data_IF_105780878216
#
_entry.id   IF_105780878216
#
_cell.length_a   1.000
_cell.length_b   1.000
_cell.length_c   1.000
_cell.angle_alpha   90.00
_cell.angle_beta   90.00
_cell.angle_gamma   90.00
#
_symmetry.space_group_name_H-M   'P 1'
#
loop_
_entity.id
_entity.type
_entity.pdbx_description
1 polymer ?
#
# COMPACT_ATOMS: atom_id res chain seq x y z
N UNK A 1 -74.45 -46.70 -7.64
CA UNK A 1 -74.28 -45.71 -6.98
C UNK A 1 -72.84 -45.14 -7.06
N UNK A 2 -71.41 -45.88 -7.44
CA UNK A 2 -70.42 -45.94 -7.15
C UNK A 2 -69.90 -45.03 -8.41
N UNK A 3 -70.08 -44.45 -9.61
CA UNK A 3 -69.28 -44.42 -10.39
C UNK A 3 -68.90 -42.79 -9.90
N UNK A 4 -70.00 -41.95 -9.68
CA UNK A 4 -69.88 -40.48 -9.71
C UNK A 4 -68.51 -40.34 -8.06
N UNK A 5 -68.86 -40.92 -7.35
CA UNK A 5 -67.97 -41.35 -6.25
C UNK A 5 -66.30 -41.10 -6.52
N UNK A 6 -66.01 -42.24 -8.16
CA UNK A 6 -64.43 -42.60 -7.76
C UNK A 6 -64.83 -41.31 -9.12
N UNK A 7 -65.02 -40.71 -9.83
CA UNK A 7 -65.05 -39.48 -10.63
C UNK A 7 -64.49 -38.34 -9.82
N UNK A 8 -65.21 -38.27 -8.66
CA UNK A 8 -64.89 -36.94 -7.57
C UNK A 8 -63.67 -37.08 -6.98
N UNK A 9 -62.90 -38.60 -6.50
CA UNK A 9 -61.65 -39.16 -5.84
C UNK A 9 -60.53 -38.59 -7.02
N UNK A 10 -60.94 -39.13 -8.37
CA UNK A 10 -59.78 -39.24 -9.37
C UNK A 10 -59.54 -37.61 -10.02
N UNK A 11 -60.51 -36.54 -9.83
CA UNK A 11 -60.22 -35.53 -10.32
C UNK A 11 -59.40 -34.46 -9.09
N UNK A 12 -60.07 -34.98 -7.82
CA UNK A 12 -59.57 -34.42 -6.83
C UNK A 12 -58.21 -34.95 -6.35
N UNK A 13 -57.76 -35.62 -6.89
CA UNK A 13 -56.25 -36.19 -6.91
C UNK A 13 -55.22 -35.70 -7.89
N UNK A 14 -56.04 -35.54 -8.88
CA UNK A 14 -55.18 -35.08 -9.77
C UNK A 14 -54.94 -33.69 -10.03
N UNK A 15 -56.05 -33.04 -9.31
CA UNK A 15 -55.63 -31.54 -8.87
C UNK A 15 -54.67 -31.36 -7.98
N UNK A 16 -54.46 -32.30 -6.24
CA UNK A 16 -53.79 -32.22 -5.76
C UNK A 16 -51.84 -32.14 -6.15
N UNK A 17 -51.97 -33.34 -7.28
CA UNK A 17 -51.03 -33.86 -7.63
C UNK A 17 -50.38 -32.83 -8.85
N UNK A 18 -51.01 -31.99 -8.96
CA UNK A 18 -50.68 -30.45 -10.02
C UNK A 18 -50.28 -29.77 -9.51
N UNK A 19 -51.15 -29.32 -8.39
CA UNK A 19 -50.47 -28.31 -7.23
C UNK A 19 -48.87 -28.64 -6.67
N UNK A 20 -48.94 -30.19 -6.26
CA UNK A 20 -47.47 -30.25 -6.04
C UNK A 20 -46.69 -30.47 -6.51
N UNK A 21 -46.87 -30.20 -8.08
CA UNK A 21 -46.30 -30.12 -9.02
C UNK A 21 -45.15 -29.26 -9.43
N UNK A 22 -46.38 -27.86 -9.26
CA UNK A 22 -45.95 -26.24 -9.27
C UNK A 22 -45.13 -25.64 -8.02
N UNK A 23 -45.67 -26.45 -7.14
CA UNK A 23 -44.84 -25.91 -5.19
C UNK A 23 -43.88 -26.09 -5.66
N UNK A 24 -43.23 -27.14 -5.97
CA UNK A 24 -41.74 -27.83 -6.10
C UNK A 24 -41.03 -26.88 -7.33
N UNK A 25 -41.71 -26.54 -8.25
CA UNK A 25 -40.59 -25.42 -9.26
C UNK A 25 -40.97 -24.23 -9.08
N UNK A 26 -41.06 -23.55 -8.11
CA UNK A 26 -41.33 -22.20 -7.71
C UNK A 26 -40.77 -21.45 -6.74
N UNK A 27 -39.71 -22.12 -6.49
CA UNK A 27 -38.59 -21.72 -5.37
C UNK A 27 -36.99 -21.20 -6.33
N UNK A 28 -36.36 -20.52 -6.40
CA UNK A 28 -34.69 -20.15 -6.16
C UNK A 28 -33.95 -20.75 -4.93
N UNK A 29 -33.31 -21.50 -5.35
CA UNK A 29 -31.97 -21.37 -4.73
C UNK A 29 -30.72 -21.12 -4.96
N UNK A 30 -30.31 -19.96 -4.64
CA UNK A 30 -28.75 -19.87 -5.24
C UNK A 30 -28.01 -19.52 -4.02
N UNK A 31 -27.21 -20.27 -3.84
CA UNK A 31 -25.99 -20.28 -2.72
C UNK A 31 -24.68 -19.55 -3.37
N UNK A 32 -24.50 -18.45 -3.67
CA UNK A 32 -23.70 -17.82 -4.02
C UNK A 32 -22.12 -18.01 -3.42
N UNK A 33 -21.32 -18.45 -3.49
CA UNK A 33 -19.94 -19.10 -2.94
C UNK A 33 -19.64 -17.83 -2.77
N UNK A 34 -18.73 -18.06 -1.30
CA UNK A 34 -18.30 -16.95 -0.81
C UNK A 34 -16.83 -16.38 -1.09
N UNK A 35 -17.03 -15.55 -2.41
CA UNK A 35 -15.81 -14.31 -2.89
C UNK A 35 -16.38 -12.85 -1.67
N UNK A 36 -15.35 -13.84 -1.00
CA UNK A 36 -14.74 -12.19 -0.26
C UNK A 36 -14.37 -11.08 -1.13
N UNK A 37 -14.67 -10.05 -0.58
CA UNK A 37 -14.07 -8.68 -1.28
C UNK A 37 -13.21 -8.31 -1.54
N UNK A 38 -12.16 -8.90 -0.78
CA UNK A 38 -10.89 -8.54 -0.38
C UNK A 38 -9.93 -8.45 0.84
N UNK A 39 -8.39 -8.78 0.72
CA UNK A 39 -8.18 -8.51 2.10
C UNK A 39 -8.15 -7.24 2.91
N UNK A 40 -8.68 -6.24 1.78
CA UNK A 40 -9.00 -4.52 2.67
C UNK A 40 -10.29 -4.91 3.47
N UNK A 41 -10.89 -5.52 3.33
CA UNK A 41 -12.66 -5.48 3.50
C UNK A 41 -12.19 -6.55 5.21
N UNK A 42 -12.89 -5.93 6.15
CA UNK A 42 -13.25 -6.29 7.18
C UNK A 42 -14.91 -7.35 7.41
N UNK A 43 -15.27 -8.05 7.49
CA UNK A 43 -16.74 -8.53 7.68
C UNK A 43 -16.90 -8.47 9.54
N UNK A 44 -18.05 -7.01 8.99
CA UNK A 44 -18.45 -6.62 10.44
C UNK A 44 -19.59 -7.83 10.71
N UNK A 45 -21.01 -8.18 10.01
CA UNK A 45 -21.76 -8.80 10.36
C UNK A 45 -22.55 -9.47 9.57
N UNK A 46 -23.84 -9.69 9.21
CA UNK A 46 -24.67 -10.23 8.76
C UNK A 46 -25.91 -9.32 9.13
N UNK A 47 -27.09 -9.65 8.11
CA UNK A 47 -28.10 -9.15 7.92
C UNK A 47 -29.30 -10.39 7.39
N UNK A 48 -30.36 -9.99 7.61
CA UNK A 48 -31.31 -11.02 6.99
C UNK A 48 -33.05 -10.26 6.67
N UNK A 49 -33.09 -10.05 5.13
CA UNK A 49 -34.04 -9.57 4.72
C UNK A 49 -35.26 -10.49 3.90
N UNK A 50 -36.67 -10.65 4.55
CA UNK A 50 -37.63 -11.26 4.07
C UNK A 50 -38.76 -10.16 3.48
N UNK A 51 -39.24 -10.79 2.22
CA UNK A 51 -40.23 -9.72 1.51
C UNK A 51 -41.31 -10.96 0.90
N UNK A 52 -42.34 -11.07 0.96
CA UNK A 52 -43.22 -11.23 0.30
C UNK A 52 -43.69 -10.90 -1.09
N UNK A 53 -43.42 -11.70 -2.17
CA UNK A 53 -44.09 -11.21 -3.35
C UNK A 53 -45.22 -11.36 -3.78
N UNK A 54 -46.36 -10.53 -4.36
CA UNK A 54 -47.82 -11.01 -5.24
C UNK A 54 -47.33 -10.69 -6.59
N UNK A 55 -46.87 -11.68 -7.17
CA UNK A 55 -46.52 -11.44 -8.48
C UNK A 55 -47.83 -11.92 -9.49
N UNK A 56 -48.75 -10.62 -9.80
CA UNK A 56 -50.39 -10.61 -10.39
C UNK A 56 -49.86 -10.56 -12.28
N UNK A 57 -50.48 -11.50 -12.47
CA UNK A 57 -50.41 -12.01 -13.71
C UNK A 57 -48.66 -12.26 -14.62
N UNK A 58 -47.90 -12.44 -13.21
CA UNK A 58 -46.57 -13.11 -13.28
C UNK A 58 -45.62 -12.37 -14.33
N UNK A 59 -46.17 -10.88 -13.70
CA UNK A 59 -45.28 -9.71 -14.14
C UNK A 59 -43.65 -9.73 -14.07
N UNK A 60 -43.54 -10.04 -12.39
CA UNK A 60 -42.35 -10.33 -12.08
C UNK A 60 -41.29 -11.09 -12.46
N UNK A 61 -40.39 -10.81 -12.79
CA UNK A 61 -39.14 -11.67 -12.88
C UNK A 61 -38.82 -12.32 -11.54
N UNK A 62 -37.65 -13.01 -11.99
CA UNK A 62 -36.79 -13.74 -10.82
C UNK A 62 -36.07 -12.71 -10.34
N UNK A 63 -35.58 -11.65 -11.67
CA UNK A 63 -34.21 -10.71 -11.43
C UNK A 63 -34.65 -9.23 -10.24
N UNK A 64 -36.04 -9.04 -11.00
CA UNK A 64 -36.73 -7.61 -9.76
C UNK A 64 -37.03 -8.10 -8.80
N UNK A 65 -36.86 -9.16 -8.62
CA UNK A 65 -37.89 -9.85 -6.92
C UNK A 65 -36.28 -9.91 -6.09
N UNK A 66 -35.46 -10.37 -6.65
CA UNK A 66 -33.71 -10.34 -6.34
C UNK A 66 -33.51 -8.94 -5.94
N UNK A 67 -33.07 -8.13 -6.86
CA UNK A 67 -33.21 -6.96 -6.79
C UNK A 67 -34.01 -5.89 -5.63
N UNK A 68 -35.17 -6.26 -5.40
CA UNK A 68 -36.00 -5.66 -4.19
C UNK A 68 -35.48 -6.15 -3.22
N UNK A 69 -35.06 -7.42 -3.03
CA UNK A 69 -34.28 -7.85 -1.67
C UNK A 69 -32.88 -7.64 -1.54
N UNK A 70 -32.13 -7.56 -2.33
CA UNK A 70 -30.81 -6.82 -2.30
C UNK A 70 -31.07 -5.27 -1.96
N UNK A 71 -31.94 -4.80 -2.23
CA UNK A 71 -32.26 -3.08 -2.25
C UNK A 71 -32.75 -3.05 -0.35
N UNK A 72 -33.62 -4.16 0.41
CA UNK A 72 -34.03 -4.52 1.01
C UNK A 72 -32.92 -4.74 2.41
N UNK A 73 -32.18 -5.79 2.01
CA UNK A 73 -30.49 -6.15 2.45
C UNK A 73 -30.05 -5.07 2.66
N UNK A 74 -30.14 -3.97 1.89
CA UNK A 74 -28.78 -2.80 1.67
C UNK A 74 -29.39 -1.95 2.71
N UNK A 75 -30.44 -1.01 2.68
CA UNK A 75 -31.15 -0.30 3.71
C UNK A 75 -31.32 -1.12 4.92
N UNK A 76 -31.30 -1.84 5.62
CA UNK A 76 -30.96 -2.80 7.09
C UNK A 76 -29.16 -2.57 7.59
N UNK A 77 -28.60 -3.38 6.62
CA UNK A 77 -27.27 -2.98 6.63
C UNK A 77 -26.57 -1.30 6.97
N UNK A 78 -27.71 -0.67 5.94
CA UNK A 78 -27.28 0.77 6.11
C UNK A 78 -27.32 1.46 7.85
N UNK A 79 -28.96 0.54 8.23
CA UNK A 79 -29.62 1.05 9.63
C UNK A 79 -28.66 0.66 10.74
N UNK A 80 -28.32 -0.48 10.58
CA UNK A 80 -27.31 -1.34 11.55
C UNK A 80 -25.81 -1.19 11.34
N UNK A 81 -25.35 -0.91 10.24
CA UNK A 81 -23.74 -0.91 10.61
C UNK A 81 -23.33 0.84 9.47
N UNK A 82 -24.27 1.46 9.31
CA UNK A 82 -23.73 2.81 8.81
C UNK A 82 -23.75 2.80 7.23
N UNK A 83 -23.18 3.74 6.68
CA UNK A 83 -23.63 4.47 5.08
C UNK A 83 -22.20 3.65 4.37
N UNK A 84 -21.19 3.60 4.84
CA UNK A 84 -20.07 2.89 4.72
C UNK A 84 -19.59 1.60 4.44
N UNK A 85 -20.96 0.50 3.77
CA UNK A 85 -20.64 -0.81 4.09
C UNK A 85 -21.07 -1.46 3.01
N UNK A 86 -20.39 -2.40 2.40
CA UNK A 86 -21.09 -3.27 1.20
C UNK A 86 -21.43 -4.74 1.47
N UNK A 87 -22.30 -5.00 0.82
CA UNK A 87 -23.40 -6.04 1.09
C UNK A 87 -22.73 -7.53 0.20
N UNK A 88 -22.86 -8.58 0.63
CA UNK A 88 -22.79 -9.58 -0.07
C UNK A 88 -23.77 -10.56 0.08
N UNK A 89 -24.76 -10.68 -0.86
CA UNK A 89 -25.72 -12.07 -0.88
C UNK A 89 -25.03 -13.56 -0.40
N UNK A 90 -25.59 -14.08 0.41
CA UNK A 90 -25.02 -15.94 0.75
C UNK A 90 -25.39 -16.51 0.24
N UNK A 91 -27.14 -16.44 0.64
CA UNK A 91 -28.29 -17.20 0.55
C UNK A 91 -29.33 -16.39 0.10
N UNK A 92 -30.26 -16.83 -0.73
CA UNK A 92 -31.36 -16.61 -1.35
C UNK A 92 -32.21 -17.53 -1.65
N UNK A 93 -33.08 -17.24 -0.89
CA UNK A 93 -34.36 -18.45 -0.74
C UNK A 93 -35.51 -17.87 -1.64
N UNK A 94 -36.27 -18.50 -2.41
CA UNK A 94 -37.47 -18.34 -2.95
C UNK A 94 -38.73 -19.18 -2.63
N UNK A 95 -39.56 -19.29 -1.45
CA UNK A 95 -40.78 -19.98 -1.25
C UNK A 95 -42.15 -19.90 -1.41
N UNK A 96 -42.97 -20.73 -2.23
CA UNK A 96 -44.44 -21.13 -2.73
C UNK A 96 -45.12 -20.45 -1.24
N UNK A 97 -46.09 -19.16 -1.51
CA UNK A 97 -46.81 -19.15 -0.17
C UNK A 97 -48.31 -19.83 -0.40
N UNK A 98 -48.60 -20.21 0.66
CA UNK A 98 -49.96 -20.89 0.13
C UNK A 98 -51.36 -19.78 0.01
N UNK A 99 -50.93 -18.87 -0.06
CA UNK A 99 -52.19 -17.95 -0.19
C UNK A 99 -51.84 -17.57 -2.13
N UNK A 100 -51.12 -18.36 -2.67
CA UNK A 100 -51.21 -18.69 -4.28
C UNK A 100 -51.96 -19.81 -4.74
N UNK A 101 -52.81 -20.39 -4.16
CA UNK A 101 -53.89 -21.68 -4.26
C UNK A 101 -55.06 -20.43 -4.68
N UNK A 102 -55.07 -19.01 -3.91
CA UNK A 102 -56.25 -18.17 -4.11
C UNK A 102 -55.68 -17.51 -5.78
N UNK A 103 -54.59 -17.32 -6.05
CA UNK A 103 -54.53 -16.66 -6.94
C UNK A 103 -54.29 -17.80 -8.60
N UNK A 104 -54.03 -18.65 -7.85
CA UNK A 104 -53.68 -20.16 -9.03
C UNK A 104 -55.18 -20.19 -9.42
N UNK A 105 -56.11 -20.42 -8.77
CA UNK A 105 -57.65 -20.90 -9.08
C UNK A 105 -58.46 -19.43 -9.85
N UNK A 106 -57.76 -18.00 -9.65
CA UNK A 106 -58.31 -17.38 -10.47
C UNK A 106 -57.23 -17.21 -11.99
N UNK A 107 -56.50 -17.91 -12.09
CA UNK A 107 -55.17 -17.88 -13.30
C UNK A 107 -54.49 -16.40 -12.96
N UNK A 108 -54.77 -15.74 -11.81
CA UNK A 108 -54.51 -14.42 -11.94
C UNK A 108 -52.99 -14.01 -11.61
N UNK A 109 -51.90 -14.96 -10.49
CA UNK A 109 -50.62 -15.32 -10.25
C UNK A 109 -50.12 -15.83 -9.15
N UNK A 110 -49.15 -15.84 -8.29
CA UNK A 110 -48.79 -16.44 -7.60
C UNK A 110 -47.89 -15.31 -6.36
N UNK A 111 -48.20 -15.83 -5.49
CA UNK A 111 -47.42 -15.48 -4.01
C UNK A 111 -46.53 -16.02 -3.36
N UNK A 112 -45.02 -15.68 -3.66
CA UNK A 112 -44.09 -16.07 -2.67
C UNK A 112 -43.51 -15.26 -1.54
N UNK A 113 -42.90 -16.29 -0.24
CA UNK A 113 -42.37 -15.35 0.46
C UNK A 113 -40.71 -15.94 0.28
N UNK A 114 -39.64 -14.67 -0.01
CA UNK A 114 -38.60 -15.13 -0.51
C UNK A 114 -37.81 -14.10 0.52
N UNK A 115 -36.52 -14.73 0.90
CA UNK A 115 -35.79 -14.51 2.05
C UNK A 115 -34.06 -14.65 1.40
N UNK A 116 -33.42 -13.17 1.88
CA UNK A 116 -31.81 -13.06 1.89
C UNK A 116 -31.41 -12.52 2.89
N UNK A 117 -30.28 -13.68 3.01
CA UNK A 117 -29.00 -13.58 4.13
C UNK A 117 -27.66 -12.94 3.38
N UNK A 118 -27.35 -11.82 3.81
CA UNK A 118 -26.25 -11.10 3.31
C UNK A 118 -24.89 -10.60 4.55
N UNK A 119 -23.54 -10.98 4.14
CA UNK A 119 -22.97 -10.70 4.80
C UNK A 119 -22.41 -9.13 4.66
N UNK A 120 -22.08 -8.17 5.76
CA UNK A 120 -22.19 -6.74 5.69
C UNK A 120 -19.90 -6.36 5.79
N UNK A 121 -19.52 -5.88 4.98
CA UNK A 121 -18.26 -5.95 4.85
C UNK A 121 -17.99 -4.55 4.65
N UNK A 122 -16.84 -4.17 5.63
CA UNK A 122 -16.37 -2.27 5.82
C UNK A 122 -15.26 -2.23 5.04
N UNK A 123 -14.38 -1.55 4.54
CA UNK A 123 -12.85 -1.23 4.81
C UNK A 123 -11.98 -1.30 5.95
N UNK A 124 -11.22 -2.18 6.24
CA UNK A 124 -10.44 -1.62 7.40
C UNK A 124 -9.58 -0.33 7.09
N UNK A 125 -9.85 0.41 8.13
CA UNK A 125 -8.61 1.87 7.97
C UNK A 125 -7.64 1.63 8.02
N UNK A 126 -7.09 2.39 6.91
CA UNK A 126 -5.11 2.41 6.57
C UNK A 126 -4.55 2.18 8.04
N UNK A 127 -3.52 1.63 8.72
CA UNK A 127 -2.63 1.74 9.86
C UNK A 127 -2.12 3.61 9.58
N UNK A 128 -2.11 4.15 10.59
CA UNK A 128 -1.55 5.60 10.39
C UNK A 128 -0.17 5.02 10.21
N UNK A 129 0.94 5.34 9.58
CA UNK A 129 2.04 5.05 9.71
C UNK A 129 2.86 6.41 10.09
N UNK A 130 3.48 6.70 11.08
CA UNK A 130 4.41 8.21 11.35
C UNK A 130 5.43 7.90 10.30
N UNK A 131 5.82 8.82 9.45
CA UNK A 131 7.11 8.75 8.89
C UNK A 131 7.95 9.55 8.79
N UNK A 132 9.24 8.97 8.61
CA UNK A 132 10.78 9.91 9.08
C UNK A 132 11.07 10.22 7.41
N UNK A 133 12.15 11.12 7.28
CA UNK A 133 12.99 11.32 5.72
C UNK A 133 14.17 10.78 6.74
N UNK A 134 14.86 10.17 5.68
CA UNK A 134 16.40 9.94 5.73
C UNK A 134 16.80 10.55 4.45
N UNK A 135 18.59 10.83 4.73
CA UNK A 135 19.10 10.73 3.21
C UNK A 135 19.86 9.45 2.99
N UNK A 136 19.97 9.28 2.09
CA UNK A 136 20.65 8.28 1.15
C UNK A 136 21.38 8.58 0.15
N UNK A 137 22.46 7.29 0.63
CA UNK A 137 23.66 7.85 -0.81
C UNK A 137 23.79 6.58 -1.05
N UNK A 138 23.58 6.63 -3.06
CA UNK A 138 23.18 5.13 -3.45
C UNK A 138 24.28 5.51 -4.64
N UNK A 139 25.47 4.65 -4.84
CA UNK A 139 26.00 4.90 -5.85
C UNK A 139 26.08 3.93 -7.46
N UNK A 140 25.84 4.34 -8.42
CA UNK A 140 25.20 3.90 -9.47
C UNK A 140 26.31 2.22 -9.71
N UNK A 141 27.00 2.21 -9.03
CA UNK A 141 27.63 0.58 -9.22
C UNK A 141 28.43 0.26 -8.25
N UNK A 142 28.51 -0.43 -7.59
CA UNK A 142 29.66 -1.44 -6.68
C UNK A 142 30.91 -0.69 -7.04
N UNK A 143 31.36 0.09 -5.95
CA UNK A 143 32.95 0.22 -6.32
C UNK A 143 33.95 -0.21 -5.12
N UNK A 144 33.17 -1.55 -4.68
CA UNK A 144 34.41 -2.46 -3.83
C UNK A 144 35.22 -3.34 -4.90
N UNK A 145 36.33 -3.13 -4.82
CA UNK A 145 36.98 -4.11 -5.82
C UNK A 145 38.64 -4.57 -5.62
N UNK A 146 39.77 -5.30 -6.03
CA UNK A 146 40.80 -5.47 -5.68
C UNK A 146 41.37 -4.54 -5.66
N UNK A 147 41.49 -3.22 -5.52
CA UNK A 147 41.75 -1.72 -5.91
C UNK A 147 41.75 -1.23 -4.32
N UNK A 148 40.91 -1.43 -3.60
CA UNK A 148 40.14 -0.48 -2.17
C UNK A 148 39.10 -0.44 -2.87
N UNK A 149 38.59 0.87 -2.14
CA UNK A 149 36.90 1.10 -1.96
C UNK A 149 36.55 2.76 -1.55
N UNK A 150 35.68 2.95 -2.39
CA UNK A 150 35.29 4.59 -2.34
C UNK A 150 33.58 4.75 -1.68
N UNK A 151 33.59 5.22 -0.51
CA UNK A 151 32.65 5.23 0.45
C UNK A 151 32.12 6.84 0.12
N UNK A 152 30.90 7.88 -0.03
CA UNK A 152 30.37 8.92 0.39
C UNK A 152 29.37 8.96 1.04
N UNK A 153 29.17 10.08 1.92
CA UNK A 153 28.10 9.99 2.97
C UNK A 153 27.35 11.53 3.06
N UNK A 154 26.61 10.97 3.43
CA UNK A 154 25.78 12.66 3.22
C UNK A 154 25.04 12.90 4.58
N UNK A 155 25.89 13.85 5.73
CA UNK A 155 25.26 14.22 6.69
C UNK A 155 24.74 15.51 6.82
N UNK A 156 23.10 15.55 7.05
CA UNK A 156 22.47 16.97 7.31
C UNK A 156 22.78 18.40 8.29
N UNK A 157 22.66 19.23 8.49
CA UNK A 157 23.10 20.46 8.81
C UNK A 157 22.98 19.70 11.10
N UNK A 158 22.00 19.19 10.81
CA UNK A 158 21.29 18.70 12.44
C UNK A 158 21.56 17.80 13.05
N UNK A 159 22.80 16.37 12.04
CA UNK A 159 23.57 15.39 12.34
C UNK A 159 25.22 16.36 12.70
N UNK A 160 25.58 17.27 11.81
CA UNK A 160 26.67 18.02 11.85
C UNK A 160 26.38 18.91 13.25
N UNK A 161 25.79 19.30 13.75
CA UNK A 161 25.35 20.19 14.77
C UNK A 161 25.49 19.10 16.19
N UNK A 162 24.76 18.24 16.38
CA UNK A 162 24.35 16.81 16.92
C UNK A 162 26.13 16.43 17.49
N UNK A 163 26.80 16.45 16.14
CA UNK A 163 28.55 15.60 16.14
C UNK A 163 29.25 16.47 17.20
N UNK A 164 28.68 18.36 16.96
CA UNK A 164 29.44 19.05 17.71
C UNK A 164 29.12 19.29 19.24
N UNK A 165 28.02 18.65 19.31
CA UNK A 165 27.03 18.94 20.67
C UNK A 165 28.48 17.58 21.28
N UNK A 166 28.25 16.51 21.16
CA UNK A 166 28.99 15.32 21.44
C UNK A 166 30.43 16.03 21.67
N UNK A 167 30.91 16.47 21.05
CA UNK A 167 32.37 16.85 20.71
C UNK A 167 32.47 17.99 21.80
N UNK A 168 32.22 18.45 22.06
CA UNK A 168 31.59 19.67 23.30
C UNK A 168 31.17 19.15 24.55
N UNK A 169 30.56 18.34 24.97
CA UNK A 169 29.94 17.69 25.96
C UNK A 169 31.29 16.45 26.38
N UNK A 170 31.90 15.92 25.11
CA UNK A 170 32.88 15.09 25.56
C UNK A 170 34.31 15.84 25.75
N UNK A 171 34.49 16.99 25.77
CA UNK A 171 35.50 18.19 26.13
C UNK A 171 36.72 17.89 25.09
N UNK A 172 36.10 17.30 23.95
CA UNK A 172 37.42 17.09 22.50
C UNK A 172 37.90 18.63 22.36
N UNK A 173 36.60 19.82 22.39
CA UNK A 173 36.42 20.98 21.65
C UNK A 173 36.24 22.03 22.84
N UNK A 174 36.77 23.25 22.41
CA UNK A 174 36.13 24.09 23.94
C UNK A 174 34.80 25.33 23.19
N UNK A 175 34.58 25.95 23.97
CA UNK A 175 33.45 26.57 23.33
C UNK A 175 33.60 28.06 22.32
N UNK A 176 34.38 28.38 22.48
CA UNK A 176 34.92 29.05 20.99
C UNK A 176 35.11 29.18 19.95
N UNK A 177 35.90 27.03 19.90
CA UNK A 177 35.72 26.41 18.53
C UNK A 177 34.49 25.92 18.46
N UNK A 178 33.34 25.42 19.20
CA UNK A 178 32.27 25.43 19.07
C UNK A 178 31.49 26.14 18.34
N UNK A 179 31.47 27.78 18.49
CA UNK A 179 30.74 29.07 18.26
C UNK A 179 31.17 29.07 17.02
N UNK A 180 32.71 29.01 16.41
CA UNK A 180 33.25 29.27 15.24
C UNK A 180 32.78 27.96 13.98
N UNK A 181 33.09 26.94 14.58
CA UNK A 181 32.42 25.78 13.53
C UNK A 181 31.10 25.79 13.39
N UNK A 182 30.11 26.05 14.20
CA UNK A 182 28.72 26.11 14.26
C UNK A 182 28.72 27.49 13.47
N UNK A 183 29.10 28.34 13.11
CA UNK A 183 28.90 29.61 12.29
C UNK A 183 29.46 28.99 10.67
N UNK A 184 30.09 28.31 10.11
CA UNK A 184 30.77 27.90 9.09
C UNK A 184 30.39 26.47 8.80
N UNK A 185 29.35 25.99 9.21
CA UNK A 185 28.09 24.85 9.10
C UNK A 185 27.71 25.24 7.82
N UNK A 186 27.41 24.64 6.84
CA UNK A 186 26.57 24.98 5.47
C UNK A 186 25.07 24.61 6.01
N UNK A 187 24.30 25.00 5.59
CA UNK A 187 22.70 25.51 5.87
C UNK A 187 21.73 24.19 5.39
N UNK A 188 22.36 23.21 4.40
CA UNK A 188 21.75 22.05 4.10
C UNK A 188 23.18 20.67 4.77
N UNK A 189 24.26 20.49 4.49
CA UNK A 189 24.91 19.58 4.99
C UNK A 189 25.91 19.47 4.23
N UNK A 190 27.34 18.70 5.01
CA UNK A 190 27.80 18.03 3.86
C UNK A 190 27.99 17.07 3.21
N UNK A 191 28.52 16.59 2.38
CA UNK A 191 29.33 15.26 1.24
C UNK A 191 30.81 15.03 2.27
N UNK A 192 31.00 13.40 2.70
CA UNK A 192 31.88 13.48 3.19
C UNK A 192 32.41 12.34 2.20
N UNK A 193 33.44 11.94 1.82
CA UNK A 193 34.06 11.01 0.61
C UNK A 193 35.50 10.36 1.59
N UNK A 194 35.61 9.00 1.63
CA UNK A 194 36.51 8.25 1.78
C UNK A 194 37.01 7.53 0.69
N UNK A 195 38.17 7.81 0.61
CA UNK A 195 38.93 7.07 -0.23
C UNK A 195 39.96 6.30 0.58
N UNK A 196 39.60 4.64 -0.45
CA UNK A 196 40.74 3.66 0.26
C UNK A 196 41.59 3.40 -0.74
N UNK A 197 42.97 2.83 -0.81
CA UNK A 197 43.65 2.16 -2.19
C UNK A 197 44.81 1.54 -1.55
N UNK A 198 45.29 0.24 -2.07
CA UNK A 198 46.27 -0.07 -1.73
C UNK A 198 47.65 0.40 -1.99
N UNK A 199 47.37 1.19 -2.75
CA UNK A 199 48.94 1.81 -2.78
C UNK A 199 48.92 3.51 -2.69
N UNK A 200 49.85 4.14 -1.90
CA UNK A 200 49.88 5.07 -1.30
C UNK A 200 49.65 6.27 -2.82
N UNK A 201 50.16 6.35 -3.94
CA UNK A 201 50.31 6.77 -5.03
C UNK A 201 49.17 7.02 -5.73
N UNK A 202 47.95 6.36 -5.39
CA UNK A 202 46.62 6.19 -5.89
C UNK A 202 45.74 6.60 -5.09
N UNK A 203 45.75 6.66 -3.81
CA UNK A 203 45.11 7.62 -2.73
C UNK A 203 45.32 8.84 -2.50
N UNK A 204 46.22 9.62 -3.61
CA UNK A 204 46.85 11.12 -3.81
C UNK A 204 45.15 11.59 -4.13
N UNK A 205 44.98 12.24 -3.66
CA UNK A 205 43.56 13.24 -3.76
C UNK A 205 43.56 14.03 -5.09
N UNK A 206 44.97 14.89 -5.51
CA UNK A 206 45.47 15.67 -6.89
C UNK A 206 44.93 14.54 -8.06
N UNK A 207 44.58 13.07 -8.42
CA UNK A 207 43.92 12.26 -9.24
C UNK A 207 42.30 12.61 -9.70
N UNK A 208 41.51 13.05 -8.48
CA UNK A 208 40.43 12.67 -8.37
C UNK A 208 39.81 14.66 -8.32
N UNK A 209 38.89 14.88 -9.26
CA UNK A 209 37.95 15.71 -9.61
C UNK A 209 36.38 15.60 -9.28
N UNK A 210 36.07 16.04 -8.16
CA UNK A 210 34.66 16.01 -7.70
C UNK A 210 33.99 17.13 -8.05
N UNK A 211 32.80 16.39 -8.52
CA UNK A 211 31.64 17.55 -9.34
C UNK A 211 30.80 17.17 -9.06
N UNK A 212 30.05 18.18 -8.03
CA UNK A 212 28.23 18.04 -7.26
C UNK A 212 27.76 18.62 -7.97
N UNK A 213 25.81 18.41 -8.49
CA UNK A 213 25.34 19.15 -9.47
C UNK A 213 23.71 18.90 -8.93
N UNK A 214 22.95 19.66 -9.18
CA UNK A 214 21.77 19.84 -8.80
C UNK A 214 20.59 20.61 -10.04
N UNK A 215 19.57 19.54 -10.60
CA UNK A 215 19.02 20.06 -11.20
C UNK A 215 19.94 20.60 -12.33
N UNK A 216 20.49 20.08 -13.19
CA UNK A 216 22.13 20.29 -13.81
C UNK A 216 22.35 21.45 -13.66
N UNK A 217 22.84 22.14 -12.26
CA UNK A 217 23.62 23.05 -12.29
C UNK A 217 24.49 22.82 -11.32
N UNK A 218 25.86 23.14 -11.00
CA UNK A 218 26.79 22.28 -10.63
C UNK A 218 26.97 23.74 -9.48
N UNK A 219 26.64 22.83 -7.54
CA UNK A 219 26.70 22.87 -6.95
C UNK A 219 28.47 23.61 -6.10
N UNK A 220 29.66 22.59 -7.00
CA UNK A 220 30.64 22.96 -6.95
C UNK A 220 31.14 21.84 -7.60
N UNK A 221 32.72 22.29 -8.19
CA UNK A 221 33.65 21.41 -8.82
C UNK A 221 35.10 21.84 -8.26
N UNK A 222 35.74 20.41 -7.87
CA UNK A 222 36.74 21.08 -6.85
C UNK A 222 37.65 19.89 -7.02
N UNK A 223 38.67 20.04 -8.05
CA UNK A 223 40.35 18.88 -8.07
C UNK A 223 40.56 18.95 -6.60
N UNK A 224 41.03 17.44 -6.50
CA UNK A 224 41.81 17.49 -5.24
C UNK A 224 43.15 17.60 -5.52
N UNK A 225 43.92 18.01 -4.43
CA UNK A 225 45.43 18.49 -4.11
C UNK A 225 46.28 17.66 -3.78
N UNK A 226 47.62 17.86 -4.14
CA UNK A 226 48.75 16.67 -3.59
C UNK A 226 48.59 16.95 -2.42
N UNK A 227 47.82 15.80 -1.59
CA UNK A 227 47.46 15.26 -0.55
C UNK A 227 47.88 14.04 0.01
N UNK A 228 49.12 13.60 0.70
CA UNK A 228 49.37 12.39 1.27
C UNK A 228 48.53 11.56 1.48
N UNK A 229 47.84 10.80 1.58
CA UNK A 229 46.65 10.25 2.37
C UNK A 229 47.40 9.98 4.26
N UNK A 230 46.50 9.99 4.87
CA UNK A 230 46.87 10.80 6.26
C UNK A 230 47.01 9.73 7.03
N UNK A 231 46.43 8.33 6.52
CA UNK A 231 46.97 7.16 7.39
C UNK A 231 46.54 5.74 6.71
N UNK A 232 47.70 4.81 6.96
CA UNK A 232 47.89 3.57 6.70
C UNK A 232 46.82 2.65 7.54
N UNK A 233 45.62 2.08 7.25
CA UNK A 233 44.60 1.64 7.94
C UNK A 233 44.85 0.43 8.49
N UNK A 234 44.36 -0.99 9.66
CA UNK A 234 44.56 -1.79 9.80
C UNK A 234 44.19 -2.81 8.74
N UNK A 235 43.58 -2.71 7.83
CA UNK A 235 42.98 -3.49 6.65
C UNK A 235 43.94 -3.21 5.61
N UNK A 236 45.80 -2.25 5.87
CA UNK A 236 46.25 -2.37 5.01
C UNK A 236 45.82 -1.58 3.36
N UNK A 237 45.50 -0.65 3.64
CA UNK A 237 45.02 0.40 2.70
C UNK A 237 45.65 1.50 3.37
N UNK A 238 45.49 2.84 2.16
CA UNK A 238 45.76 4.00 2.32
C UNK A 238 44.78 4.69 2.12
N UNK A 239 44.18 5.71 3.42
CA UNK A 239 43.12 6.39 3.54
C UNK A 239 42.93 7.60 2.91
N UNK A 240 42.13 8.58 2.63
CA UNK A 240 42.12 10.07 2.08
C UNK A 240 40.25 10.30 2.29
N UNK A 241 40.38 10.98 3.41
CA UNK A 241 39.05 11.59 3.58
C UNK A 241 39.02 13.17 3.31
N UNK A 242 37.78 13.71 2.60
CA UNK A 242 37.41 14.83 2.49
C UNK A 242 36.45 15.05 2.28
N UNK A 243 36.08 16.05 2.01
CA UNK A 243 34.31 16.67 2.98
C UNK A 243 34.06 18.73 2.47
N UNK A 244 32.99 18.06 1.78
CA UNK A 244 32.59 19.43 0.76
C UNK A 244 31.21 19.57 1.14
N UNK A 245 31.03 21.05 1.20
CA UNK A 245 29.66 21.45 1.96
C UNK A 245 29.27 21.76 0.92
N UNK A 246 28.00 21.23 0.63
CA UNK A 246 26.80 21.51 -0.26
C UNK A 246 26.52 22.93 0.37
N UNK A 247 25.61 23.64 -1.28
CA UNK A 247 26.05 24.98 -0.89
C UNK A 247 24.06 25.11 -0.05
N UNK A 248 23.73 26.24 -0.78
CA UNK A 248 21.95 26.43 -0.28
C UNK A 248 21.06 25.61 -0.60
N UNK A 249 20.26 25.58 0.53
CA UNK A 249 19.17 24.32 0.33
C UNK A 249 18.57 23.92 -1.29
N UNK A 250 18.58 22.74 -1.23
CA UNK A 250 18.07 21.90 -2.25
C UNK A 250 17.16 21.13 -2.03
N UNK A 251 16.56 20.51 -2.84
CA UNK A 251 15.37 19.97 -2.82
C UNK A 251 15.05 18.74 -4.00
N UNK A 252 15.50 17.24 -3.61
CA UNK A 252 15.03 16.28 -4.36
C UNK A 252 16.40 15.16 -4.71
N UNK A 253 17.29 15.55 -5.24
CA UNK A 253 18.23 14.63 -5.93
C UNK A 253 19.56 15.45 -6.06
N UNK A 254 21.03 14.81 -5.29
CA UNK A 254 21.70 15.75 -5.87
C UNK A 254 22.68 13.92 -6.41
N UNK A 255 23.41 14.97 -7.65
CA UNK A 255 24.17 13.54 -7.78
C UNK A 255 25.87 14.10 -8.01
N UNK A 256 26.64 12.97 -7.51
CA UNK A 256 28.02 13.50 -7.32
C UNK A 256 28.49 12.59 -8.36
N UNK A 257 29.32 13.35 -9.10
CA UNK A 257 30.72 12.71 -10.05
C UNK A 257 31.87 12.39 -9.67
N UNK A 258 32.85 11.83 -9.58
CA UNK A 258 34.13 11.85 -8.99
C UNK A 258 34.96 10.99 -9.90
N UNK A 259 35.72 11.67 -11.08
CA UNK A 259 36.77 11.34 -12.09
C UNK A 259 38.05 11.40 -11.54
N UNK A 260 38.15 9.89 -11.86
CA UNK A 260 39.64 9.54 -11.37
C UNK A 260 40.22 9.26 -12.95
N UNK A 261 41.14 10.77 -12.73
CA UNK A 261 42.30 11.26 -13.99
C UNK A 261 43.33 9.84 -13.79
N UNK A 262 43.94 9.43 -13.37
CA UNK A 262 44.83 8.32 -12.99
C UNK A 262 44.30 6.84 -13.65
N UNK A 263 43.09 6.81 -13.69
CA UNK A 263 42.43 5.28 -14.09
C UNK A 263 41.36 5.56 -15.35
N UNK A 264 41.18 6.73 -15.67
CA UNK A 264 40.02 7.43 -16.24
C UNK A 264 38.95 6.97 -16.22
N UNK A 265 38.43 6.64 -14.93
CA UNK A 265 37.12 6.11 -14.67
C UNK A 265 36.09 7.19 -14.02
N UNK A 266 35.03 6.96 -13.76
CA UNK A 266 33.86 7.68 -13.74
C UNK A 266 33.50 7.19 -12.51
N UNK A 267 33.29 7.98 -11.05
CA UNK A 267 32.27 7.30 -10.38
C UNK A 267 30.88 7.89 -10.04
N UNK A 268 29.98 7.59 -10.01
CA UNK A 268 28.63 8.37 -9.62
C UNK A 268 28.09 7.68 -8.41
N UNK A 269 27.46 8.70 -7.90
CA UNK A 269 26.65 8.97 -6.64
C UNK A 269 25.56 9.51 -6.32
N UNK A 270 24.34 9.42 -6.04
CA UNK A 270 23.05 10.18 -5.88
C UNK A 270 22.69 10.25 -4.65
N UNK A 271 22.43 11.47 -3.84
CA UNK A 271 22.43 11.61 -2.98
C UNK A 271 20.28 11.72 -2.68
N UNK A 272 19.96 11.18 -2.11
CA UNK A 272 18.30 11.21 -1.96
C UNK A 272 17.67 11.31 -0.78
N UNK A 273 16.51 12.21 -1.24
CA UNK A 273 15.94 11.94 0.48
C UNK A 273 14.75 11.03 0.42
N UNK A 274 15.21 9.99 0.82
CA UNK A 274 14.01 9.19 1.21
C UNK A 274 13.14 9.06 2.44
N UNK A 275 11.74 8.28 2.06
CA UNK A 275 10.99 8.51 3.49
C UNK A 275 10.73 7.06 3.92
N UNK A 276 10.75 7.05 5.11
CA UNK A 276 10.95 5.83 5.65
C UNK A 276 10.15 5.84 6.37
N UNK A 277 9.53 4.54 6.96
CA UNK A 277 8.41 4.45 8.13
C UNK A 277 8.79 4.01 9.49
N UNK A 278 8.31 4.95 10.26
CA UNK A 278 8.65 4.93 11.92
C UNK A 278 8.08 3.22 12.56
N UNK A 279 8.76 2.42 12.47
CA UNK A 279 8.04 0.88 13.37
C UNK A 279 7.96 1.40 14.90
#
# INVERSE_FOLDING_TARGET
MSIKIFLRITTFTITITTILFFASCAGFDNRQGDDSPGADYERIGTVNADLTHWNWFYRLSIDERREALVELAAEKAREQFGYDVIIRTETLEGRWNPKSLLMLLGAIGNVEDSAIEASVWKKRAEPEHEYGYRYAVIPAADYKGDWGFMQVEYKTREQLIADLDKKLAAGEITEESYNYRLSRLPDTGKIFITLAREEITNAISRWFTFTCTWKGKSIFRKRGIEDIPYVYGTDKLWWNDMSYNVGPAWDGELKLEIYDSFREELFSFRVVKERYTID
#
